data_IF_228043750451
#
_entry.id   IF_228043750451
#
_cell.length_a   1.000
_cell.length_b   1.000
_cell.length_c   1.000
_cell.angle_alpha   90.00
_cell.angle_beta   90.00
_cell.angle_gamma   90.00
#
_symmetry.space_group_name_H-M   'P 1'
#
loop_
_entity.id
_entity.type
_entity.pdbx_description
1 polymer ?
#
# COMPACT_ATOMS: atom_id res chain seq x y z
N UNK A 1 -14.36 -46.55 -41.39
CA UNK A 1 -14.27 -46.35 -39.86
C UNK A 1 -12.73 -45.58 -40.04
N UNK A 2 -12.84 -44.82 -39.35
CA UNK A 2 -13.20 -44.62 -37.54
C UNK A 2 -11.47 -44.20 -36.89
N UNK A 3 -11.17 -43.27 -36.08
CA UNK A 3 -12.14 -42.71 -34.42
C UNK A 3 -10.59 -42.45 -34.14
N UNK A 4 -10.81 -41.04 -33.47
CA UNK A 4 -10.44 -41.17 -31.96
C UNK A 4 -9.05 -41.16 -31.99
N UNK A 5 -8.32 -39.99 -31.52
CA UNK A 5 -8.57 -39.06 -30.34
C UNK A 5 -7.07 -38.21 -29.74
N UNK A 6 -7.09 -37.42 -30.08
CA UNK A 6 -6.64 -36.19 -28.60
C UNK A 6 -4.80 -36.29 -28.29
N UNK A 7 -4.81 -34.75 -27.91
CA UNK A 7 -3.69 -34.82 -27.18
C UNK A 7 -1.86 -34.68 -27.47
N UNK A 8 -1.10 -33.73 -27.60
CA UNK A 8 -0.47 -33.01 -26.81
C UNK A 8 0.50 -32.22 -27.18
N UNK A 9 0.64 -30.86 -26.65
CA UNK A 9 1.22 -30.07 -26.29
C UNK A 9 2.25 -29.07 -26.70
N UNK A 10 2.42 -27.67 -26.00
CA UNK A 10 3.38 -26.59 -25.86
C UNK A 10 3.10 -25.67 -26.79
N UNK A 11 2.65 -24.14 -26.80
CA UNK A 11 3.71 -23.48 -26.70
C UNK A 11 3.06 -22.39 -25.25
N UNK A 12 3.55 -22.34 -24.78
CA UNK A 12 3.69 -21.23 -23.27
C UNK A 12 2.92 -19.88 -23.51
N UNK A 13 2.09 -19.71 -22.79
CA UNK A 13 1.50 -18.65 -22.92
C UNK A 13 1.94 -17.97 -21.91
N UNK A 14 2.79 -17.41 -20.87
CA UNK A 14 2.94 -17.06 -19.77
C UNK A 14 2.26 -16.20 -19.22
N UNK A 15 1.43 -16.91 -18.35
CA UNK A 15 0.30 -16.52 -17.68
C UNK A 15 0.92 -15.83 -16.48
N UNK A 16 1.34 -14.16 -16.54
CA UNK A 16 0.93 -13.32 -15.72
C UNK A 16 -0.16 -13.76 -14.59
N UNK A 17 0.52 -14.63 -13.45
CA UNK A 17 -0.59 -14.99 -12.77
C UNK A 17 -0.19 -13.70 -11.87
N UNK A 18 -1.50 -12.49 -11.70
CA UNK A 18 -1.25 -11.76 -10.86
C UNK A 18 -0.68 -12.18 -9.61
N UNK A 19 0.55 -11.99 -9.60
CA UNK A 19 1.22 -12.45 -8.10
C UNK A 19 0.10 -12.07 -7.39
N UNK A 20 -0.10 -13.39 -6.52
CA UNK A 20 -1.10 -13.33 -5.21
C UNK A 20 0.00 -12.52 -4.76
N UNK A 21 0.03 -10.89 -4.59
CA UNK A 21 0.58 -10.00 -3.08
C UNK A 21 0.22 -10.57 -2.25
N UNK A 22 0.57 -11.74 -0.58
CA UNK A 22 0.88 -11.96 0.35
C UNK A 22 0.85 -10.61 0.84
N UNK A 23 -0.77 -10.46 1.08
CA UNK A 23 -1.08 -8.89 2.62
C UNK A 23 0.15 -8.80 3.44
N UNK A 24 0.71 -8.18 3.31
CA UNK A 24 1.99 -8.15 4.18
C UNK A 24 4.02 -7.93 3.63
N UNK A 25 4.04 -8.30 2.44
CA UNK A 25 5.18 -8.15 2.00
C UNK A 25 5.44 -6.72 1.34
N UNK A 26 6.35 -5.95 1.63
CA UNK A 26 6.70 -5.02 1.23
C UNK A 26 7.38 -4.71 -0.66
N UNK A 27 7.02 -4.11 -1.64
CA UNK A 27 7.49 -3.60 -2.77
C UNK A 27 8.99 -3.45 -2.15
N UNK A 28 10.00 -3.83 -3.05
CA UNK A 28 11.48 -3.18 -2.94
C UNK A 28 11.55 -1.80 -2.97
N UNK A 29 10.59 -1.02 -3.89
CA UNK A 29 10.52 0.43 -3.58
C UNK A 29 9.73 0.84 -2.61
N UNK A 30 8.95 0.25 -2.19
CA UNK A 30 8.51 1.00 -0.47
C UNK A 30 9.36 0.55 0.35
N UNK A 31 10.16 -0.71 0.45
CA UNK A 31 10.94 -1.03 1.46
C UNK A 31 12.61 -0.21 1.51
N UNK A 32 12.90 0.32 0.33
CA UNK A 32 13.75 0.81 0.21
C UNK A 32 13.44 3.05 0.68
N UNK A 33 12.46 2.72 0.51
CA UNK A 33 11.86 4.49 1.03
C UNK A 33 11.56 4.33 2.56
N UNK A 34 10.84 3.27 3.11
CA UNK A 34 11.39 2.92 4.51
C UNK A 34 12.53 2.83 5.02
N UNK A 35 13.63 2.35 4.68
CA UNK A 35 14.67 2.37 4.96
C UNK A 35 15.34 4.24 4.90
N UNK A 36 15.30 4.29 3.84
CA UNK A 36 15.63 5.58 3.60
C UNK A 36 15.15 6.86 4.84
N UNK A 37 14.00 6.74 5.12
CA UNK A 37 13.22 7.58 6.06
C UNK A 37 13.61 7.13 7.44
N UNK A 38 13.77 5.77 7.47
CA UNK A 38 14.42 5.28 9.26
C UNK A 38 15.59 6.09 9.44
N UNK A 39 16.64 5.95 7.97
CA UNK A 39 17.78 6.37 8.31
C UNK A 39 17.68 8.13 9.04
N UNK A 40 16.89 8.78 8.03
CA UNK A 40 16.78 10.32 8.05
C UNK A 40 15.96 10.48 9.32
N UNK A 41 15.34 10.20 9.97
CA UNK A 41 14.63 10.20 11.45
C UNK A 41 15.49 9.52 12.81
N UNK A 42 16.57 8.71 12.54
CA UNK A 42 17.31 7.90 12.98
C UNK A 42 16.34 6.68 14.04
N UNK A 43 15.20 6.66 13.77
CA UNK A 43 14.45 5.48 14.27
C UNK A 43 13.80 4.81 13.01
N UNK A 44 13.48 2.74 13.44
CA UNK A 44 13.04 2.20 12.60
C UNK A 44 11.74 2.48 12.23
N UNK A 45 11.64 2.86 11.04
CA UNK A 45 10.16 2.79 10.50
C UNK A 45 9.67 1.88 9.89
N UNK A 46 8.62 1.18 11.03
CA UNK A 46 7.58 0.08 9.90
C UNK A 46 6.38 0.21 9.60
N UNK A 47 6.13 -0.22 8.39
CA UNK A 47 4.37 -0.22 7.74
C UNK A 47 3.36 -0.47 9.08
N UNK A 48 2.75 0.43 9.35
CA UNK A 48 1.79 0.27 10.43
C UNK A 48 0.66 -0.48 9.87
N UNK A 49 -0.13 -0.90 9.99
CA UNK A 49 -1.20 -1.58 9.85
C UNK A 49 -2.30 -0.88 10.62
N UNK A 50 -3.25 0.02 9.95
CA UNK A 50 -3.86 0.91 10.91
C UNK A 50 -4.99 0.34 11.52
N UNK A 51 -5.18 -1.29 10.60
CA UNK A 51 -6.57 -1.67 11.69
C UNK A 51 -6.74 -3.53 11.21
N UNK A 52 -7.12 -4.07 11.72
CA UNK A 52 -7.33 -5.68 11.12
C UNK A 52 -8.06 -6.28 10.30
N UNK A 53 -6.74 -6.29 9.35
CA UNK A 53 -7.39 -6.25 7.88
C UNK A 53 -7.12 -5.09 7.07
N UNK A 54 -6.85 -3.95 8.10
CA UNK A 54 -6.60 -3.21 7.01
C UNK A 54 -5.03 -3.23 5.91
N UNK A 55 -4.86 -2.70 4.91
CA UNK A 55 -3.61 -2.87 4.29
C UNK A 55 -2.51 -1.80 4.65
N UNK A 56 -1.27 -2.48 4.71
CA UNK A 56 -0.21 -1.98 5.24
C UNK A 56 -0.21 -0.63 4.55
N UNK A 57 0.29 0.27 5.55
CA UNK A 57 0.82 1.73 5.01
C UNK A 57 1.28 1.88 4.19
N UNK A 58 1.42 2.56 2.51
CA UNK A 58 2.61 2.73 2.50
C UNK A 58 3.22 4.17 2.76
N UNK A 59 4.30 4.41 3.38
CA UNK A 59 4.68 5.69 3.70
C UNK A 59 4.64 6.80 2.87
N UNK A 60 5.15 6.21 1.56
CA UNK A 60 5.62 7.09 0.52
C UNK A 60 4.07 7.86 -0.34
N UNK A 61 2.80 6.85 -0.02
CA UNK A 61 1.74 7.27 -0.94
C UNK A 61 1.46 8.36 0.53
N UNK A 62 1.67 7.91 1.46
CA UNK A 62 1.40 8.99 2.33
C UNK A 62 1.34 10.55 2.86
N UNK A 63 2.84 10.23 2.48
CA UNK A 63 3.52 11.75 2.69
C UNK A 63 3.08 12.09 1.39
N UNK A 64 2.70 12.07 -0.14
CA UNK A 64 2.40 12.59 -1.23
C UNK A 64 0.71 12.63 -1.06
N UNK A 65 0.31 12.26 -0.48
CA UNK A 65 -1.30 12.74 -0.15
C UNK A 65 -1.53 13.73 0.70
N UNK A 66 -1.05 13.72 1.82
CA UNK A 66 -0.27 14.69 2.60
C UNK A 66 0.13 15.95 2.09
N UNK A 67 0.97 15.58 1.58
CA UNK A 67 1.60 16.87 0.72
C UNK A 67 0.58 17.26 -0.48
N UNK A 68 -0.04 16.85 -1.15
CA UNK A 68 -1.02 17.18 -2.36
C UNK A 68 -2.03 17.63 -1.68
N UNK A 69 -2.47 17.93 -0.53
CA UNK A 69 -3.75 19.01 0.81
C UNK A 69 -3.18 19.67 1.30
N UNK A 70 -1.96 20.15 0.60
CA UNK A 70 -1.06 21.90 1.44
C UNK A 70 -0.11 21.31 2.94
N UNK A 71 0.02 19.68 2.85
CA UNK A 71 0.67 19.01 4.38
C UNK A 71 0.14 19.13 5.16
N UNK A 72 0.98 18.71 6.28
CA UNK A 72 0.65 18.16 8.02
C UNK A 72 -0.20 19.21 8.51
N UNK A 73 0.23 20.22 8.32
CA UNK A 73 -0.76 21.57 8.88
C UNK A 73 -2.11 21.72 8.13
N UNK A 74 -2.24 21.85 7.14
CA UNK A 74 -3.50 22.38 6.44
C UNK A 74 -4.34 21.17 6.56
N UNK A 75 -3.79 19.63 6.19
CA UNK A 75 -4.65 18.29 6.54
C UNK A 75 -5.48 18.07 7.77
N UNK A 76 -4.62 18.90 8.88
CA UNK A 76 -5.08 18.54 10.48
C UNK A 76 -5.75 20.00 10.43
N UNK A 77 -5.50 21.24 9.99
CA UNK A 77 -6.76 22.62 10.14
C UNK A 77 -7.92 21.91 9.54
N UNK A 78 -8.25 21.65 8.39
CA UNK A 78 -9.24 21.11 7.48
C UNK A 78 -9.85 20.57 7.99
N UNK A 79 -9.54 19.46 8.50
CA UNK A 79 -10.01 17.92 8.91
C UNK A 79 -9.83 17.52 7.70
N UNK A 80 -8.86 17.16 7.13
CA UNK A 80 -8.67 16.55 5.70
C UNK A 80 -8.42 15.03 6.05
N UNK A 81 -7.85 14.67 7.41
CA UNK A 81 -8.00 13.43 7.55
C UNK A 81 -8.91 12.48 6.93
N UNK A 82 -10.09 12.03 7.16
CA UNK A 82 -10.70 11.00 6.69
C UNK A 82 -11.31 10.80 4.79
N UNK A 83 -10.67 12.04 4.04
CA UNK A 83 -10.18 12.09 2.78
C UNK A 83 -8.70 11.19 2.22
N UNK A 84 -7.80 11.71 3.77
CA UNK A 84 -6.44 11.08 3.14
C UNK A 84 -6.41 9.04 3.60
N UNK A 85 -7.75 9.06 4.62
CA UNK A 85 -7.86 7.85 5.08
C UNK A 85 -8.60 7.18 3.88
N UNK A 86 -9.34 7.83 3.26
CA UNK A 86 -10.48 7.01 2.25
C UNK A 86 -9.51 6.41 1.32
N UNK A 87 -8.50 7.55 0.60
CA UNK A 87 -7.32 7.42 -0.24
C UNK A 87 -7.03 5.81 -0.41
N UNK A 88 -6.25 6.03 1.20
CA UNK A 88 -5.20 5.31 1.01
C UNK A 88 -5.70 3.56 1.78
N UNK A 89 -6.58 3.54 2.09
CA UNK A 89 -7.18 2.43 3.12
C UNK A 89 -8.68 2.29 2.13
N UNK A 90 -9.36 3.07 1.65
CA UNK A 90 -11.00 2.82 1.58
C UNK A 90 -11.61 3.07 2.51
N UNK A 91 -11.14 3.67 3.43
CA UNK A 91 -11.39 3.52 5.02
C UNK A 91 -11.49 4.80 5.89
N UNK A 92 -12.67 5.88 5.88
CA UNK A 92 -12.20 6.71 6.01
C UNK A 92 -12.37 7.34 7.81
N UNK A 93 -12.86 6.32 8.48
CA UNK A 93 -12.91 5.85 9.77
C UNK A 93 -11.23 5.52 10.24
N UNK A 94 -10.78 4.89 9.64
CA UNK A 94 -9.51 4.89 10.36
C UNK A 94 -8.47 6.17 10.29
N UNK A 95 -9.06 7.57 10.18
CA UNK A 95 -8.83 8.96 9.85
C UNK A 95 -7.86 9.21 11.49
N UNK A 96 -8.77 8.94 12.24
CA UNK A 96 -7.66 8.97 13.91
C UNK A 96 -6.41 8.34 14.10
N UNK A 97 -6.11 7.08 13.34
CA UNK A 97 -5.61 5.99 13.87
C UNK A 97 -4.13 6.92 12.88
N UNK A 98 -4.41 7.47 11.52
CA UNK A 98 -3.86 7.81 10.52
C UNK A 98 -2.88 9.20 10.42
N UNK A 99 -3.77 10.06 11.50
CA UNK A 99 -3.13 10.95 11.99
C UNK A 99 -2.08 11.13 13.10
N UNK A 100 -3.10 9.49 14.03
CA UNK A 100 -1.48 9.79 15.29
C UNK A 100 -0.14 9.03 14.69
N UNK A 101 -0.51 8.17 13.73
CA UNK A 101 1.14 7.77 12.82
C UNK A 101 1.29 8.57 11.85
N UNK A 102 0.92 9.49 11.75
CA UNK A 102 1.80 10.52 11.03
C UNK A 102 2.15 11.17 11.51
N UNK A 103 1.78 11.64 12.89
CA UNK A 103 2.30 12.87 14.13
C UNK A 103 3.42 12.73 14.29
#
# INVERSE_FOLDING_TARGET
GGGGELVRQRSHSLGVQPRRVAYGDLTEEQQRFNDTLSGCLGIQVKLPLLAPGAVPLDMRRLFTEVFSQGGFHAVTSESGWPAVAGALQQDSRLSGMLAQVYQ
#
